data_IF_363851266814
#
_entry.id   IF_363851266814
#
_cell.length_a   1.000
_cell.length_b   1.000
_cell.length_c   1.000
_cell.angle_alpha   90.00
_cell.angle_beta   90.00
_cell.angle_gamma   90.00
#
_symmetry.space_group_name_H-M   'P 1'
#
loop_
_entity.id
_entity.type
_entity.pdbx_description
1 polymer ?
#
# COMPACT_ATOMS: atom_id res chain seq x y z
N UNK A 1 -13.94 -5.16 20.15
CA UNK A 1 -13.98 -5.74 18.77
C UNK A 1 -14.48 -4.55 18.09
N UNK A 2 -13.36 -4.22 17.70
CA UNK A 2 -13.11 -3.08 16.46
C UNK A 2 -13.91 -3.45 15.38
N UNK A 3 -15.00 -3.45 14.19
CA UNK A 3 -15.47 -3.91 13.36
C UNK A 3 -14.39 -3.29 12.67
N UNK A 4 -13.80 -4.30 11.87
CA UNK A 4 -12.89 -4.31 10.22
C UNK A 4 -13.94 -3.89 9.54
N UNK A 5 -13.94 -2.30 9.26
CA UNK A 5 -14.34 -2.19 7.51
C UNK A 5 -13.35 -2.28 6.48
N UNK A 6 -13.76 -3.95 6.25
CA UNK A 6 -13.65 -4.43 5.33
C UNK A 6 -14.18 -3.56 4.00
N UNK A 7 -13.30 -2.87 3.50
CA UNK A 7 -14.05 -1.79 2.54
C UNK A 7 -14.47 -2.37 0.96
N UNK A 8 -15.21 -3.04 0.93
CA UNK A 8 -15.10 -3.71 -0.72
C UNK A 8 -15.28 -2.85 -2.23
N UNK A 9 -14.28 -3.12 -2.71
CA UNK A 9 -13.69 -2.60 -3.89
C UNK A 9 -14.46 -1.32 -4.47
N UNK A 10 -14.98 -0.92 -4.19
CA UNK A 10 -15.76 0.32 -5.11
C UNK A 10 -14.76 0.77 -5.88
N UNK A 11 -15.85 0.43 -7.24
CA UNK A 11 -14.89 1.49 -7.87
C UNK A 11 -15.32 2.70 -7.73
N UNK A 12 -14.03 3.64 -7.87
CA UNK A 12 -14.23 4.95 -7.80
C UNK A 12 -14.98 5.72 -8.93
N UNK A 13 -15.79 6.60 -8.47
CA UNK A 13 -16.65 7.28 -9.20
C UNK A 13 -16.39 8.54 -10.24
N UNK A 14 -14.71 8.53 -9.71
CA UNK A 14 -13.66 9.72 -10.43
C UNK A 14 -12.60 8.92 -10.61
N UNK A 15 -12.18 8.67 -11.74
CA UNK A 15 -10.56 7.99 -12.14
C UNK A 15 -9.27 8.32 -11.90
N UNK A 16 -9.05 7.80 -11.14
CA UNK A 16 -7.53 8.61 -10.65
C UNK A 16 -7.48 9.00 -9.32
N UNK A 17 -8.65 8.89 -8.47
CA UNK A 17 -8.89 9.18 -7.39
C UNK A 17 -9.53 7.67 -6.71
N UNK A 18 -9.28 7.31 -5.50
CA UNK A 18 -9.43 6.84 -4.66
C UNK A 18 -11.01 6.71 -4.17
N UNK A 19 -11.94 6.06 -4.41
CA UNK A 19 -13.85 6.18 -3.72
C UNK A 19 -13.61 6.78 -2.14
N UNK A 20 -12.77 6.22 -1.60
CA UNK A 20 -12.72 7.27 -0.40
C UNK A 20 -12.80 9.30 -0.01
N UNK A 21 -12.09 9.16 -1.03
CA UNK A 21 -12.08 10.96 -1.29
C UNK A 21 -13.62 10.83 -1.40
N UNK A 22 -14.36 10.54 -1.83
CA UNK A 22 -15.32 11.58 -3.01
C UNK A 22 -16.67 12.28 -1.98
N UNK A 23 -16.56 11.88 -0.86
CA UNK A 23 -17.32 12.34 0.08
C UNK A 23 -16.58 13.98 0.30
N UNK A 24 -15.60 13.74 0.47
CA UNK A 24 -14.48 14.91 1.25
C UNK A 24 -13.98 15.82 -0.38
N UNK A 25 -14.28 15.69 -0.98
CA UNK A 25 -14.02 16.39 -2.87
C UNK A 25 -15.71 17.27 -2.91
N UNK A 26 -17.02 16.07 -2.71
CA UNK A 26 -17.83 16.86 -3.14
C UNK A 26 -17.98 17.80 -1.99
N UNK A 27 -17.88 17.97 -0.86
CA UNK A 27 -17.94 18.48 0.39
C UNK A 27 -17.06 20.17 -0.30
N UNK A 28 -15.60 19.61 -0.66
CA UNK A 28 -14.54 20.69 -0.70
C UNK A 28 -14.91 21.65 -2.00
N UNK A 29 -15.73 20.68 -2.74
CA UNK A 29 -16.69 21.64 -3.98
C UNK A 29 -18.00 22.31 -3.59
N UNK A 30 -18.89 22.10 -3.21
CA UNK A 30 -19.33 22.37 -2.93
C UNK A 30 -19.13 23.83 -2.00
N UNK A 31 -18.64 23.54 -1.11
CA UNK A 31 -18.20 25.23 -0.41
C UNK A 31 -17.28 25.89 -1.16
N UNK A 32 -16.46 25.54 -2.27
CA UNK A 32 -16.21 26.22 -3.08
C UNK A 32 -17.08 27.27 -4.21
N UNK A 33 -18.21 26.04 -4.19
CA UNK A 33 -18.99 26.40 -5.28
C UNK A 33 -19.56 28.22 -4.31
N UNK A 34 -20.13 27.74 -2.85
CA UNK A 34 -20.89 28.62 -1.83
C UNK A 34 -20.28 29.75 -1.71
N UNK A 35 -18.99 29.60 -2.09
CA UNK A 35 -18.05 31.10 -1.66
C UNK A 35 -17.58 31.79 -2.91
N UNK A 36 -17.83 30.73 -4.27
CA UNK A 36 -17.88 31.75 -5.03
C UNK A 36 -19.48 32.66 -5.48
N UNK A 37 -20.50 32.10 -4.82
CA UNK A 37 -21.92 32.86 -5.07
C UNK A 37 -21.59 33.79 -3.84
N UNK A 38 -20.72 33.89 -2.57
CA UNK A 38 -21.15 35.26 -1.80
C UNK A 38 -20.10 35.85 -1.43
N UNK A 39 -18.98 35.10 -1.70
CA UNK A 39 -17.43 36.09 -1.73
C UNK A 39 -16.12 35.57 -2.54
N UNK A 40 -16.43 35.73 -3.97
CA UNK A 40 -15.44 35.17 -5.11
C UNK A 40 -13.76 35.23 -4.58
N UNK A 41 -13.27 36.19 -3.89
CA UNK A 41 -11.97 35.94 -3.46
C UNK A 41 -11.91 35.09 -2.19
N UNK A 42 -12.73 34.85 -1.50
CA UNK A 42 -12.51 33.28 -0.28
C UNK A 42 -12.73 31.75 -1.14
N UNK A 43 -13.33 31.84 -2.13
CA UNK A 43 -13.31 30.68 -3.24
C UNK A 43 -12.02 29.68 -3.24
N UNK A 44 -10.37 30.53 -3.49
CA UNK A 44 -9.30 29.94 -3.76
C UNK A 44 -9.04 28.81 -2.32
N UNK A 45 -9.33 29.39 -1.47
CA UNK A 45 -8.84 28.18 -0.09
C UNK A 45 -9.62 27.04 -0.18
N UNK A 46 -11.31 26.90 -0.26
CA UNK A 46 -11.69 25.53 0.13
C UNK A 46 -11.00 24.75 -1.60
N UNK A 47 -10.82 25.54 -2.57
CA UNK A 47 -10.39 25.01 -3.91
C UNK A 47 -8.94 24.63 -3.28
N UNK A 48 -8.26 24.68 -2.93
CA UNK A 48 -6.54 24.85 -2.99
C UNK A 48 -7.09 23.11 -2.10
N UNK A 49 -7.62 23.35 -0.72
CA UNK A 49 -7.78 22.33 0.15
C UNK A 49 -8.47 21.22 -0.45
N UNK A 50 -9.31 21.55 -1.71
CA UNK A 50 -9.72 20.30 -2.29
C UNK A 50 -9.17 19.42 -3.34
N UNK A 51 -8.04 20.53 -3.52
CA UNK A 51 -6.94 20.19 -5.06
C UNK A 51 -5.92 19.28 -4.17
N UNK A 52 -5.36 19.72 -2.96
CA UNK A 52 -4.73 19.07 -1.84
C UNK A 52 -5.11 17.64 -1.51
N UNK A 53 -6.81 17.66 -1.43
CA UNK A 53 -6.92 16.12 -1.01
C UNK A 53 -6.78 15.31 -2.15
N UNK A 54 -7.35 16.04 -3.01
CA UNK A 54 -7.55 15.20 -4.15
C UNK A 54 -5.73 14.50 -4.66
N UNK A 55 -4.71 15.11 -4.38
CA UNK A 55 -3.46 14.98 -4.41
C UNK A 55 -3.16 13.42 -3.43
N UNK A 56 -3.86 13.89 -1.86
CA UNK A 56 -3.51 12.57 -1.34
C UNK A 56 -4.45 11.49 -1.65
N UNK A 57 -4.96 11.38 -2.42
CA UNK A 57 -5.81 10.54 -2.52
C UNK A 57 -6.20 9.98 -3.26
N UNK A 58 -5.22 10.28 -4.84
CA UNK A 58 -4.71 9.70 -6.13
C UNK A 58 -4.36 8.25 -5.99
N UNK A 59 -5.33 7.63 -6.93
CA UNK A 59 -4.94 5.84 -6.90
C UNK A 59 -5.11 6.02 -8.97
N UNK A 60 -3.95 6.24 -9.10
CA UNK A 60 -3.64 6.33 -10.62
C UNK A 60 -3.58 5.00 -11.33
N UNK A 61 -4.66 4.54 -12.70
CA UNK A 61 -4.35 3.72 -13.32
C UNK A 61 -2.91 2.86 -13.77
N UNK A 62 -3.01 1.73 -13.32
CA UNK A 62 -1.68 1.09 -13.63
C UNK A 62 -1.64 0.09 -14.44
N UNK A 63 -1.33 -0.40 -15.48
CA UNK A 63 -1.10 -2.09 -16.01
C UNK A 63 0.25 -2.40 -15.56
N UNK A 64 0.00 -3.61 -15.10
CA UNK A 64 1.88 -4.04 -14.48
C UNK A 64 1.74 -4.61 -15.94
N UNK A 65 3.31 -5.09 -15.88
CA UNK A 65 3.66 -6.28 -16.67
C UNK A 65 3.59 -6.92 -16.96
N UNK A 66 3.37 -8.15 -17.30
CA UNK A 66 3.22 -9.87 -17.30
C UNK A 66 4.11 -10.79 -17.56
N UNK A 67 4.71 -10.33 -16.30
CA UNK A 67 6.34 -11.40 -16.41
C UNK A 67 6.18 -12.27 -14.98
N UNK A 68 6.04 -13.38 -15.62
CA UNK A 68 5.46 -14.62 -14.64
C UNK A 68 6.57 -14.87 -13.40
N UNK A 69 7.71 -14.70 -13.52
CA UNK A 69 8.79 -14.78 -12.64
C UNK A 69 9.56 -13.39 -12.08
N UNK A 70 8.33 -12.09 -12.13
CA UNK A 70 9.08 -10.98 -11.77
C UNK A 70 8.05 -11.06 -10.36
N UNK A 71 8.97 -10.12 -9.55
CA UNK A 71 8.22 -9.41 -8.23
C UNK A 71 8.00 -7.86 -8.48
N UNK A 72 7.01 -7.05 -8.50
CA UNK A 72 6.88 -5.70 -8.63
C UNK A 72 6.89 -5.38 -7.08
N UNK A 73 7.15 -3.80 -6.84
CA UNK A 73 7.00 -3.36 -5.54
C UNK A 73 5.73 -3.03 -5.54
N UNK A 74 5.08 -3.43 -3.64
CA UNK A 74 4.16 -3.39 -3.55
C UNK A 74 4.04 -1.93 -3.21
N UNK A 75 4.19 -0.77 -2.64
CA UNK A 75 3.73 0.64 -2.55
C UNK A 75 4.75 1.71 -3.53
N UNK A 76 4.32 2.71 -3.77
CA UNK A 76 5.17 3.99 -4.25
C UNK A 76 6.29 4.41 -3.22
N UNK A 77 7.49 4.54 -3.16
CA UNK A 77 8.08 5.02 -1.60
C UNK A 77 9.36 4.32 -2.04
N UNK A 78 10.42 4.90 -1.26
CA UNK A 78 11.96 4.67 -1.03
C UNK A 78 12.14 3.50 -0.23
N UNK A 79 13.11 2.89 -0.89
CA UNK A 79 13.28 1.23 -0.30
C UNK A 79 14.42 1.29 0.97
N UNK A 80 13.89 1.15 2.03
CA UNK A 80 14.94 1.73 3.52
C UNK A 80 15.87 0.84 3.22
N UNK A 81 15.82 -0.56 3.48
CA UNK A 81 16.45 -1.99 3.74
C UNK A 81 16.15 -3.34 2.98
N UNK A 82 16.89 -3.96 3.10
CA UNK A 82 16.52 -5.32 1.96
C UNK A 82 17.36 -6.27 3.83
N UNK A 83 16.86 -6.83 4.49
CA UNK A 83 17.15 -7.84 5.58
C UNK A 83 16.88 -9.41 5.57
N UNK A 84 17.49 -9.92 5.48
CA UNK A 84 17.16 -11.41 5.96
C UNK A 84 16.18 -11.22 7.84
N UNK A 85 15.23 -12.05 7.51
CA UNK A 85 14.56 -12.45 8.89
C UNK A 85 13.58 -13.69 8.70
N UNK A 86 13.46 -14.32 9.66
CA UNK A 86 12.97 -15.93 9.62
C UNK A 86 11.26 -15.15 9.99
N UNK A 87 10.22 -15.69 9.07
CA UNK A 87 9.37 -15.71 9.52
C UNK A 87 7.95 -16.13 9.86
N UNK A 88 7.73 -16.04 11.25
CA UNK A 88 6.77 -17.19 12.06
C UNK A 88 5.37 -17.18 11.96
N UNK A 89 4.71 -16.43 10.95
CA UNK A 89 3.50 -15.88 10.93
C UNK A 89 2.75 -16.91 9.62
N UNK A 90 3.22 -16.90 8.72
CA UNK A 90 2.28 -17.30 7.51
C UNK A 90 3.61 -18.33 6.47
N UNK A 91 4.72 -17.48 6.18
CA UNK A 91 5.60 -17.81 5.38
C UNK A 91 6.42 -19.39 6.01
N UNK A 92 6.87 -19.06 7.39
CA UNK A 92 7.25 -20.09 8.51
C UNK A 92 8.94 -20.82 7.68
N UNK A 93 9.54 -19.62 7.48
CA UNK A 93 10.85 -20.05 6.33
C UNK A 93 11.95 -18.40 6.71
N UNK A 94 13.09 -18.66 6.52
CA UNK A 94 13.62 -17.90 6.21
C UNK A 94 13.43 -16.93 5.05
N UNK A 95 13.31 -15.82 5.34
CA UNK A 95 12.93 -14.73 4.52
C UNK A 95 13.74 -13.42 4.03
N UNK A 96 13.82 -13.21 2.66
CA UNK A 96 14.35 -11.56 2.52
C UNK A 96 13.17 -10.67 2.99
N UNK A 97 13.17 -9.93 3.60
CA UNK A 97 12.42 -9.06 3.90
C UNK A 97 12.90 -7.75 3.59
N UNK A 98 12.54 -6.78 2.31
CA UNK A 98 11.94 -5.29 1.71
C UNK A 98 11.29 -4.52 2.64
N UNK A 99 11.70 -3.60 3.12
CA UNK A 99 11.27 -2.26 3.41
C UNK A 99 11.33 -1.29 2.56
N UNK A 100 10.26 -0.51 2.47
CA UNK A 100 9.46 0.21 1.39
C UNK A 100 8.75 1.60 2.30
N UNK A 101 9.62 2.78 2.49
CA UNK A 101 8.93 4.00 2.86
C UNK A 101 7.95 4.66 2.33
N UNK A 102 6.83 4.87 2.69
CA UNK A 102 5.64 5.43 1.58
C UNK A 102 5.54 7.03 2.45
N UNK A 103 6.02 7.79 1.49
CA UNK A 103 6.29 9.37 1.72
C UNK A 103 4.45 9.88 1.78
N UNK A 104 4.32 10.46 2.69
CA UNK A 104 2.72 11.50 2.18
C UNK A 104 2.59 12.20 1.11
N UNK A 105 3.49 11.77 0.47
CA UNK A 105 2.48 12.48 -1.37
C UNK A 105 2.70 11.65 -2.07
N UNK A 106 3.17 10.42 -1.73
CA UNK A 106 2.97 9.32 -2.31
C UNK A 106 1.66 8.71 -2.38
N UNK A 107 1.94 7.91 -3.76
CA UNK A 107 0.50 7.64 -4.09
C UNK A 107 0.23 5.95 -2.55
N UNK A 108 -0.98 6.32 -2.16
CA UNK A 108 -1.07 5.55 -0.63
C UNK A 108 -1.66 3.59 -0.84
N UNK A 109 -1.77 3.74 -2.28
CA UNK A 109 -2.66 2.36 -2.57
C UNK A 109 -1.38 1.26 -2.89
N UNK A 110 -1.31 0.23 -1.92
CA UNK A 110 -0.77 -0.91 -1.79
C UNK A 110 -1.20 -1.67 -3.06
N UNK A 111 -0.11 -2.43 -3.37
CA UNK A 111 -0.39 -3.46 -4.71
C UNK A 111 0.22 -4.97 -4.51
N UNK A 112 -0.54 -6.08 -5.19
CA UNK A 112 -0.42 -7.11 -4.76
C UNK A 112 1.36 -7.23 -5.94
N UNK A 113 2.55 -8.13 -5.18
CA UNK A 113 3.71 -8.30 -5.76
C UNK A 113 4.03 -9.26 -7.18
N UNK A 114 3.15 -10.08 -6.46
CA UNK A 114 3.32 -11.05 -7.84
C UNK A 114 1.43 -11.88 -7.73
N UNK A 115 0.75 -12.62 -9.03
CA UNK A 115 -0.48 -13.26 -8.63
C UNK A 115 -0.07 -14.38 -8.08
N UNK A 116 -1.38 -14.63 -7.02
CA UNK A 116 -1.70 -15.57 -6.13
C UNK A 116 -3.09 -15.79 -5.70
N UNK A 117 -3.30 -16.18 -4.44
CA UNK A 117 -4.60 -16.49 -3.54
C UNK A 117 -4.56 -16.00 -2.51
N UNK A 118 -4.86 -15.17 -2.14
CA UNK A 118 -5.29 -14.20 -0.61
C UNK A 118 -5.51 -15.69 0.71
N UNK A 119 -4.47 -16.60 1.61
CA UNK A 119 -4.49 -17.19 2.03
C UNK A 119 -4.78 -16.72 3.73
N UNK A 120 -4.03 -15.56 4.03
CA UNK A 120 -3.68 -15.00 5.30
C UNK A 120 -4.05 -13.80 5.77
N UNK A 121 -4.90 -13.41 6.23
CA UNK A 121 -4.78 -11.87 6.59
C UNK A 121 -5.43 -11.66 8.11
N UNK A 122 -4.45 -11.04 8.71
CA UNK A 122 -4.36 -10.54 10.15
C UNK A 122 -4.20 -8.66 10.58
N UNK A 123 -4.47 -8.51 11.10
CA UNK A 123 -4.64 -7.07 11.83
C UNK A 123 -4.17 -7.16 12.91
N UNK A 124 -2.56 -6.38 13.43
CA UNK A 124 -2.30 -6.44 15.03
C UNK A 124 -2.58 -4.78 15.12
N UNK A 125 -2.99 -4.75 16.35
CA UNK A 125 -2.78 -3.21 16.84
C UNK A 125 -1.83 -2.96 17.34
N UNK A 126 -0.84 -1.41 17.33
CA UNK A 126 0.67 -1.39 17.71
C UNK A 126 0.32 0.38 17.74
N UNK A 127 1.68 0.54 17.48
CA UNK A 127 2.29 1.82 17.88
C UNK A 127 2.33 2.76 16.79
N UNK A 128 2.64 4.26 16.14
CA UNK A 128 2.92 4.90 14.87
C UNK A 128 3.84 5.33 15.06
N UNK A 129 5.21 4.54 15.49
CA UNK A 129 6.32 5.29 15.40
C UNK A 129 6.86 5.47 13.32
N UNK A 130 7.63 6.32 13.00
CA UNK A 130 8.24 7.12 11.98
C UNK A 130 8.65 5.79 10.98
N UNK A 131 8.22 5.49 9.63
CA UNK A 131 8.80 4.23 8.99
C UNK A 131 10.23 3.77 8.84
N UNK A 132 11.31 5.01 8.81
CA UNK A 132 12.45 4.63 9.54
C UNK A 132 13.53 4.28 10.36
N UNK A 133 12.21 4.02 11.74
CA UNK A 133 12.45 3.38 12.77
C UNK A 133 12.70 2.01 12.65
N UNK A 134 13.81 1.63 13.71
CA UNK A 134 14.08 0.04 13.29
C UNK A 134 12.79 -0.58 13.79
N UNK A 135 12.44 -0.35 14.55
CA UNK A 135 11.26 -0.71 15.33
C UNK A 135 9.49 -0.98 14.83
N UNK A 136 10.16 0.11 13.91
CA UNK A 136 8.41 0.41 13.60
C UNK A 136 7.74 -0.73 12.96
N UNK A 137 8.53 -1.68 12.28
CA UNK A 137 7.89 -2.90 11.66
C UNK A 137 7.39 -4.22 12.64
N UNK A 138 7.84 -3.97 13.75
CA UNK A 138 7.43 -5.06 15.05
C UNK A 138 6.68 -4.05 15.84
N UNK A 139 6.19 -3.05 16.23
CA UNK A 139 5.77 -2.13 17.10
C UNK A 139 4.20 -1.41 16.36
N UNK A 140 4.43 -0.78 15.04
CA UNK A 140 3.48 -0.20 14.48
C UNK A 140 2.16 -1.06 14.19
N UNK A 141 1.45 -0.56 14.33
CA UNK A 141 -0.29 -1.37 13.95
C UNK A 141 0.21 -1.47 12.60
N UNK A 142 -0.26 -2.50 12.13
CA UNK A 142 -0.06 -3.42 10.81
C UNK A 142 -0.87 -4.56 10.41
N UNK A 143 -1.37 -4.78 8.99
CA UNK A 143 -1.82 -5.64 8.72
C UNK A 143 -1.29 -6.52 7.89
N UNK A 144 -1.11 -7.80 8.23
CA UNK A 144 -0.85 -8.78 7.16
C UNK A 144 -1.79 -9.19 6.26
N UNK A 145 -0.55 -9.81 5.06
CA UNK A 145 -1.63 -10.23 4.24
C UNK A 145 -0.95 -10.96 3.48
N UNK A 146 -1.18 -12.45 3.89
CA UNK A 146 -0.78 -13.72 2.77
C UNK A 146 -0.74 -13.97 1.90
N UNK A 147 -0.05 -14.30 0.49
CA UNK A 147 -0.64 -14.38 -0.52
C UNK A 147 0.25 -15.98 -0.93
N UNK A 148 -0.44 -16.93 -1.50
CA UNK A 148 0.13 -18.45 -1.78
C UNK A 148 -0.09 -17.94 -3.54
N UNK A 149 1.19 -18.17 -4.32
CA UNK A 149 2.13 -17.92 -5.11
C UNK A 149 2.29 -19.56 -6.25
N UNK A 150 2.33 -19.44 -7.16
CA UNK A 150 2.76 -20.87 -8.17
C UNK A 150 4.48 -21.16 -7.51
N UNK A 151 5.56 -19.77 -7.33
CA UNK A 151 6.27 -20.44 -6.55
C UNK A 151 6.39 -20.46 -5.21
N UNK A 152 5.50 -20.40 -4.34
CA UNK A 152 5.18 -20.70 -2.93
C UNK A 152 4.39 -19.47 -2.48
N UNK A 153 4.61 -19.02 -0.72
CA UNK A 153 4.49 -18.40 0.27
C UNK A 153 5.44 -16.65 0.07
N UNK A 154 4.14 -15.38 -0.31
CA UNK A 154 4.85 -14.26 0.14
C UNK A 154 3.81 -13.77 1.27
N UNK A 155 4.63 -13.00 2.02
CA UNK A 155 3.43 -11.69 2.75
C UNK A 155 4.03 -10.67 2.88
N UNK A 156 2.87 -9.45 2.60
CA UNK A 156 2.79 -8.29 2.63
C UNK A 156 2.35 -7.52 3.72
N UNK A 157 2.97 -6.88 4.30
CA UNK A 157 2.58 -5.96 5.80
C UNK A 157 2.22 -4.87 5.45
N UNK A 158 1.18 -4.36 6.01
CA UNK A 158 0.92 -2.57 5.80
C UNK A 158 1.17 -2.15 7.20
N UNK A 159 2.16 -1.11 7.26
CA UNK A 159 2.33 -0.82 8.47
C UNK A 159 1.85 0.66 8.44
N UNK A 160 1.08 1.08 9.76
CA UNK A 160 0.77 2.67 9.56
C UNK A 160 2.00 3.26 10.25
N UNK A 161 2.03 4.65 10.67
CA UNK A 161 2.87 5.81 10.67
C UNK A 161 2.02 6.71 11.83
N UNK A 162 2.93 7.75 12.01
CA UNK A 162 2.44 8.69 13.03
C UNK A 162 1.07 9.44 12.30
N UNK A 163 1.71 9.64 10.87
CA UNK A 163 0.07 10.28 10.62
C UNK A 163 -0.93 9.68 9.48
N UNK A 164 -0.35 8.22 9.17
CA UNK A 164 -1.04 6.98 9.22
C UNK A 164 -1.73 6.09 10.00
N UNK A 165 -2.83 6.56 10.54
CA UNK A 165 -3.19 6.13 11.60
C UNK A 165 -4.59 4.74 11.38
N UNK A 166 -4.80 5.14 10.38
CA UNK A 166 -6.00 3.63 9.09
C UNK A 166 -4.98 3.24 8.06
N UNK A 167 -5.12 1.85 8.17
CA UNK A 167 -5.02 0.88 7.30
C UNK A 167 -6.30 0.56 6.99
N UNK A 168 -6.41 0.30 5.26
CA UNK A 168 -7.47 -0.05 4.74
C UNK A 168 -7.45 -1.39 3.97
N UNK A 169 -7.60 -2.60 4.45
CA UNK A 169 -7.87 -3.66 3.39
C UNK A 169 -8.68 -3.32 2.07
N UNK A 170 -8.75 -4.20 1.17
CA UNK A 170 -9.22 -4.26 0.01
C UNK A 170 -9.48 -5.73 -0.22
N UNK A 171 -8.87 -6.65 0.53
CA UNK A 171 -9.30 -8.21 0.08
C UNK A 171 -9.54 -9.24 0.80
N UNK A 172 -9.96 -10.30 0.51
CA UNK A 172 -10.49 -11.23 1.38
C UNK A 172 -9.54 -12.07 1.73
N UNK A 173 -9.79 -13.10 2.27
CA UNK A 173 -9.05 -14.94 1.73
C UNK A 173 -9.97 -15.40 1.10
N UNK A 174 -9.55 -16.04 0.31
CA UNK A 174 -10.11 -17.07 -0.59
C UNK A 174 -9.29 -16.22 -2.19
N UNK A 175 -9.66 -14.18 -2.36
CA UNK A 175 -9.78 -13.53 -3.46
C UNK A 175 -8.06 -14.00 -4.71
N UNK A 176 -8.86 -14.27 -5.90
CA UNK A 176 -7.28 -14.24 -6.62
C UNK A 176 -7.14 -13.02 -6.97
N UNK A 177 -6.01 -12.74 -7.04
CA UNK A 177 -5.00 -11.50 -7.06
C UNK A 177 -4.07 -11.93 -8.55
N UNK A 178 -4.11 -10.85 -9.46
CA UNK A 178 -3.07 -10.94 -10.43
C UNK A 178 -1.86 -9.32 -9.61
N UNK A 179 -0.85 -9.63 -10.38
CA UNK A 179 0.43 -8.87 -10.25
C UNK A 179 -0.40 -7.52 -10.41
N UNK A 180 0.24 -6.53 -9.45
CA UNK A 180 -0.54 -5.36 -9.20
C UNK A 180 -1.70 -4.66 -9.12
N UNK A 181 -2.42 -5.73 -8.44
CA UNK A 181 -3.86 -5.56 -8.39
C UNK A 181 -3.77 -4.94 -6.36
N UNK A 182 -5.41 -3.89 -6.62
CA UNK A 182 -4.83 -3.37 -5.17
C UNK A 182 -5.50 -4.26 -4.10
N UNK A 183 -4.04 -4.05 -2.95
CA UNK A 183 -4.63 -5.25 -1.84
C UNK A 183 -4.85 -4.37 -0.64
N UNK A 184 -4.58 -2.95 -0.69
CA UNK A 184 -4.67 -1.71 0.55
C UNK A 184 -4.05 -0.62 0.16
N UNK A 185 -4.40 0.31 1.04
CA UNK A 185 -3.94 1.57 1.60
C UNK A 185 -3.77 2.10 2.42
N UNK A 186 -2.48 2.80 3.21
CA UNK A 186 -2.27 2.91 4.30
C UNK A 186 -1.88 4.86 3.59
N UNK A 187 -1.88 5.58 4.48
CA UNK A 187 -1.99 7.06 3.68
C UNK A 187 -1.27 7.91 5.06
N UNK A 188 -0.68 9.07 3.99
CA UNK A 188 0.08 10.19 4.73
C UNK A 188 1.06 9.61 5.57
N UNK A 189 2.42 8.92 5.29
CA UNK A 189 3.72 8.69 5.44
C UNK A 189 3.00 7.01 6.10
N UNK A 190 4.06 5.94 5.45
CA UNK A 190 3.70 4.78 6.08
C UNK A 190 4.81 3.81 5.63
N UNK A 191 4.79 2.71 5.94
CA UNK A 191 5.87 1.56 5.39
C UNK A 191 5.33 0.23 5.29
N UNK A 192 5.78 -0.45 4.13
CA UNK A 192 5.41 -1.34 3.40
C UNK A 192 6.53 -2.57 3.20
N UNK A 193 6.02 -3.55 4.00
CA UNK A 193 6.90 -4.96 4.23
C UNK A 193 6.63 -5.63 3.11
N UNK A 194 7.84 -6.17 2.68
CA UNK A 194 7.48 -7.36 1.80
C UNK A 194 8.60 -8.40 2.00
N UNK A 195 7.86 -9.70 2.51
CA UNK A 195 8.37 -10.81 2.69
C UNK A 195 8.11 -11.80 1.49
N UNK A 196 9.76 -12.04 1.28
CA UNK A 196 9.78 -13.65 0.19
C UNK A 196 10.98 -14.67 0.64
N UNK A 197 10.42 -15.66 0.20
CA UNK A 197 11.56 -16.68 0.59
C UNK A 197 12.99 -16.70 -0.09
N UNK A 198 13.91 -16.83 0.45
CA UNK A 198 15.30 -16.18 0.39
C UNK A 198 15.78 -17.16 -0.85
N UNK A 199 15.61 -18.57 -0.56
CA UNK A 199 16.34 -19.70 -1.52
C UNK A 199 15.16 -19.68 -2.83
N UNK A 200 14.09 -19.12 -3.13
CA UNK A 200 12.97 -18.86 -3.80
C UNK A 200 13.16 -17.33 -4.83
N UNK A 201 13.26 -16.70 -4.17
CA UNK A 201 13.40 -15.28 -4.73
C UNK A 201 14.80 -14.02 -4.67
N UNK A 202 15.29 -13.86 -5.75
CA UNK A 202 16.49 -12.76 -5.41
C UNK A 202 16.15 -11.09 -5.83
N UNK A 203 15.92 -10.28 -4.75
CA UNK A 203 15.62 -8.99 -4.90
C UNK A 203 16.76 -8.54 -5.41
N UNK A 204 16.12 -7.48 -6.42
CA UNK A 204 16.96 -6.72 -7.44
C UNK A 204 16.56 -5.35 -6.88
N UNK A 205 16.19 -4.61 -6.35
CA UNK A 205 16.11 -3.57 -5.09
C UNK A 205 17.12 -3.06 -4.26
N UNK A 206 17.60 -2.38 -3.98
CA UNK A 206 18.76 -1.35 -3.50
C UNK A 206 18.28 -0.49 -2.17
N UNK A 207 18.68 -0.59 -1.32
CA UNK A 207 18.49 0.62 0.02
C UNK A 207 18.79 1.58 -0.81
N UNK A 208 18.10 2.80 -0.52
CA UNK A 208 17.73 4.31 -1.51
C UNK A 208 17.11 4.36 -2.82
N UNK A 209 16.39 3.16 -3.20
CA UNK A 209 15.98 3.19 -4.52
C UNK A 209 14.38 3.82 -4.83
N UNK A 210 13.76 4.31 -5.11
CA UNK A 210 12.33 4.92 -5.65
C UNK A 210 11.96 3.93 -6.59
N UNK A 211 10.88 3.41 -5.51
CA UNK A 211 10.10 2.45 -6.30
C UNK A 211 8.32 2.91 -6.29
N UNK A 212 7.95 2.12 -7.45
CA UNK A 212 6.34 2.10 -7.74
C UNK A 212 5.73 1.36 -7.65
N UNK A 213 4.56 0.89 -7.41
CA UNK A 213 4.13 -0.15 -6.66
C UNK A 213 2.89 -0.43 -7.88
N UNK A 214 3.72 -1.66 -8.39
CA UNK A 214 2.99 -2.65 -9.37
C UNK A 214 3.68 -2.71 -11.29
N UNK A 215 4.39 -1.33 -10.66
CA UNK A 215 5.44 -0.95 -12.05
C UNK A 215 7.23 -1.43 -11.66
N UNK A 216 7.63 -1.30 -10.95
CA UNK A 216 9.04 -1.70 -10.40
C UNK A 216 9.27 -2.81 -10.21
N UNK A 217 10.13 -3.41 -11.00
CA UNK A 217 10.38 -4.91 -10.93
C UNK A 217 11.42 -4.99 -9.48
N UNK A 218 11.06 -5.57 -8.64
CA UNK A 218 12.45 -5.30 -7.25
C UNK A 218 12.47 -6.85 -7.03
N UNK A 219 12.02 -8.09 -7.93
CA UNK A 219 12.80 -9.05 -7.62
C UNK A 219 12.42 -10.26 -8.58
N UNK A 220 12.91 -11.42 -9.06
CA UNK A 220 13.10 -12.22 -9.44
C UNK A 220 12.64 -13.29 -8.84
N UNK A 221 11.38 -14.55 -9.43
CA UNK A 221 11.85 -15.96 -8.95
C UNK A 221 13.14 -16.63 -9.59
N UNK A 222 13.89 -17.39 -8.93
CA UNK A 222 15.29 -18.00 -9.41
C UNK A 222 14.04 -19.42 -9.26
N UNK A 223 14.35 -20.35 -10.54
CA UNK A 223 14.19 -21.63 -10.90
C UNK A 223 15.13 -22.41 -10.06
N UNK A 224 14.18 -23.54 -9.71
CA UNK A 224 14.71 -24.32 -8.35
C UNK A 224 15.27 -25.62 -9.72
#
# INVERSE_FOLDING_TARGET
>A
MTEQTISKDRSSPIPGIDAEATPLLGLGLGLTGLALGLRPRLAAVPLALTAIAAALYRDPHRTTPVEPDSLFAPADGTVLRVEEFYEHRFVHSDCLRLAVAIAPLDVPVCRCPAAGTVSYIEHVSGEYRPAGDPEAGERNERLYIGIDTDWGPLMLALIAGPLARRITCRVKVGDRLDAGARVGAVRFGARADLYVQRDVVRLLAAPGQHVSAGLSRIGQVVPL
#
